data_IF_929223910362
#
_entry.id   IF_929223910362
#
_cell.length_a   1.000
_cell.length_b   1.000
_cell.length_c   1.000
_cell.angle_alpha   90.00
_cell.angle_beta   90.00
_cell.angle_gamma   90.00
#
_symmetry.space_group_name_H-M   'P 1'
#
loop_
_entity.id
_entity.type
_entity.pdbx_description
1 polymer ?
#
# COMPACT_ATOMS: atom_id res chain seq x y z
N UNK A 1 -22.07 -10.76 -13.68
CA UNK A 1 -20.46 -10.71 -13.86
C UNK A 1 -19.99 -10.57 -12.57
N UNK A 2 -19.42 -11.67 -11.91
CA UNK A 2 -18.45 -11.40 -10.78
C UNK A 2 -17.16 -10.32 -10.62
N UNK A 3 -17.44 -8.62 -10.24
CA UNK A 3 -15.94 -8.14 -10.52
C UNK A 3 -15.36 -8.64 -9.03
N UNK A 4 -14.26 -9.20 -9.58
CA UNK A 4 -12.64 -9.06 -8.50
C UNK A 4 -12.35 -7.93 -7.99
N UNK A 5 -12.14 -7.85 -6.79
CA UNK A 5 -11.45 -6.12 -6.62
C UNK A 5 -10.63 -6.94 -5.01
N UNK A 6 -9.74 -6.15 -4.67
CA UNK A 6 -9.15 -6.24 -3.21
C UNK A 6 -8.54 -4.62 -3.02
N UNK A 7 -8.61 -4.78 -1.55
CA UNK A 7 -8.36 -3.63 -1.22
C UNK A 7 -7.27 -3.91 0.23
N UNK A 8 -5.86 -3.33 0.30
CA UNK A 8 -4.84 -3.45 0.67
C UNK A 8 -4.15 -2.33 1.28
N UNK A 9 -3.13 -2.25 2.21
CA UNK A 9 -2.26 -1.13 2.73
C UNK A 9 -1.10 -1.57 2.35
N UNK A 10 0.28 -0.71 2.04
CA UNK A 10 1.10 -1.23 1.84
C UNK A 10 2.65 -0.03 2.38
N UNK A 11 3.07 -0.60 3.25
CA UNK A 11 4.06 0.41 3.99
C UNK A 11 5.50 0.35 3.01
N UNK A 12 6.21 1.74 3.41
CA UNK A 12 6.86 2.18 2.92
C UNK A 12 8.00 2.82 4.30
N UNK A 13 9.17 2.41 4.40
CA UNK A 13 10.04 2.90 5.49
C UNK A 13 11.26 3.12 4.70
N UNK A 14 11.68 4.21 5.17
CA UNK A 14 12.77 5.57 4.78
C UNK A 14 13.82 5.90 5.99
N UNK A 15 15.18 5.96 5.98
CA UNK A 15 15.74 6.22 7.28
C UNK A 15 15.65 8.17 7.19
N UNK A 16 15.35 8.91 8.38
CA UNK A 16 15.05 9.75 8.87
C UNK A 16 16.79 10.76 8.98
N UNK A 17 17.23 11.89 9.31
CA UNK A 17 18.48 12.39 9.78
C UNK A 17 18.33 12.44 11.12
N UNK A 18 17.07 11.53 11.79
CA UNK A 18 17.52 11.89 13.28
C UNK A 18 18.14 10.59 13.76
N UNK A 19 18.58 10.72 15.36
CA UNK A 19 18.69 9.52 16.15
C UNK A 19 17.65 9.41 17.36
N UNK A 20 17.48 8.04 17.98
CA UNK A 20 17.25 7.84 18.80
C UNK A 20 17.80 8.04 19.99
N UNK A 21 17.63 8.08 21.19
CA UNK A 21 18.23 7.99 22.45
C UNK A 21 19.25 6.58 22.75
N UNK A 22 19.06 5.86 21.42
CA UNK A 22 20.43 4.35 21.42
C UNK A 22 21.61 4.85 20.36
N UNK A 23 21.38 6.07 19.60
CA UNK A 23 22.05 6.57 18.48
C UNK A 23 21.44 6.01 16.94
N UNK A 24 20.78 4.98 17.21
CA UNK A 24 20.04 4.41 16.16
C UNK A 24 19.65 5.17 15.20
N UNK A 25 18.97 4.80 13.59
CA UNK A 25 18.17 5.89 12.85
C UNK A 25 16.98 5.89 12.91
N UNK A 26 16.41 6.43 13.36
CA UNK A 26 15.00 6.85 13.13
C UNK A 26 14.25 6.58 12.02
N UNK A 27 13.30 5.40 11.44
CA UNK A 27 12.76 5.24 10.31
C UNK A 27 11.23 5.63 10.24
N UNK A 28 11.48 6.60 9.07
CA UNK A 28 9.83 7.08 8.84
C UNK A 28 9.31 6.22 8.51
N UNK A 29 7.75 5.89 8.39
CA UNK A 29 6.92 4.55 7.85
C UNK A 29 5.89 5.30 7.33
N UNK A 30 5.51 4.94 5.85
CA UNK A 30 4.04 5.30 4.80
C UNK A 30 3.64 4.99 4.98
N UNK A 31 2.54 4.58 4.99
CA UNK A 31 1.18 3.54 4.88
C UNK A 31 0.50 4.39 3.44
N UNK A 32 0.50 3.32 2.51
CA UNK A 32 -0.54 3.88 1.06
C UNK A 32 -1.71 2.72 1.15
N UNK A 33 -2.52 3.25 0.96
CA UNK A 33 -3.79 2.62 0.52
C UNK A 33 -3.70 2.07 -1.22
N UNK A 34 -4.11 0.63 -1.52
CA UNK A 34 -4.21 0.09 -2.56
C UNK A 34 -5.86 0.14 -2.62
N UNK A 35 -6.09 0.27 -4.28
CA UNK A 35 -7.07 -0.67 -4.33
C UNK A 35 -7.01 -1.51 -5.72
N UNK A 36 -6.88 -2.66 -6.22
CA UNK A 36 -6.80 -3.45 -7.37
C UNK A 36 -7.77 -4.21 -7.68
N UNK A 37 -7.82 -3.87 -9.21
CA UNK A 37 -9.49 -5.06 -9.60
C UNK A 37 -9.18 -6.17 -10.61
N UNK A 38 -9.89 -6.84 -10.76
CA UNK A 38 -10.00 -7.87 -11.82
C UNK A 38 -8.50 -8.67 -11.92
N UNK A 39 -8.30 -8.89 -12.97
CA UNK A 39 -6.74 -9.78 -12.94
C UNK A 39 -5.76 -9.65 -12.11
N UNK A 40 -5.93 -8.37 -11.79
CA UNK A 40 -4.42 -7.41 -10.55
C UNK A 40 -4.97 -8.48 -9.27
N UNK A 41 -6.15 -8.26 -9.11
CA UNK A 41 -6.62 -8.65 -7.72
C UNK A 41 -6.57 -10.04 -7.42
N UNK A 42 -6.96 -10.76 -8.60
CA UNK A 42 -6.72 -12.56 -8.50
C UNK A 42 -5.58 -12.69 -8.40
N UNK A 43 -4.31 -12.37 -8.86
CA UNK A 43 -3.10 -12.38 -8.89
C UNK A 43 -2.27 -11.85 -7.68
N UNK A 44 -3.15 -11.12 -6.65
CA UNK A 44 -2.42 -10.52 -5.95
C UNK A 44 -2.83 -11.92 -4.73
N UNK A 45 -4.51 -12.00 -4.94
CA UNK A 45 -4.90 -13.00 -3.93
C UNK A 45 -4.13 -14.23 -3.79
N UNK A 46 -3.89 -14.46 -5.03
CA UNK A 46 -3.46 -16.01 -5.41
C UNK A 46 -1.38 -16.57 -4.52
N UNK A 47 -1.26 -14.64 -4.81
CA UNK A 47 0.86 -14.85 -4.53
C UNK A 47 1.19 -14.16 -3.33
N UNK A 48 0.25 -13.13 -2.97
CA UNK A 48 0.63 -12.57 -1.88
C UNK A 48 0.15 -13.06 -0.52
N UNK A 49 0.82 -12.55 0.70
CA UNK A 49 0.18 -12.75 1.89
C UNK A 49 1.38 -11.60 2.89
N UNK A 50 0.65 -11.32 4.08
CA UNK A 50 1.31 -10.16 4.73
C UNK A 50 2.63 -10.21 5.15
N UNK A 51 3.45 -9.13 4.51
CA UNK A 51 4.44 -9.05 4.61
C UNK A 51 5.23 -9.49 3.25
N UNK A 52 4.49 -9.82 2.12
CA UNK A 52 5.13 -9.68 0.61
C UNK A 52 5.75 -8.30 0.27
N UNK A 53 6.56 -8.23 -0.24
CA UNK A 53 7.48 -7.60 -0.96
C UNK A 53 7.01 -7.28 -2.20
N UNK A 54 6.19 -6.07 -2.73
CA UNK A 54 4.92 -5.57 -3.78
C UNK A 54 5.48 -4.47 -4.48
N UNK A 55 5.82 -4.37 -5.88
CA UNK A 55 5.66 -3.00 -5.91
C UNK A 55 4.05 -2.89 -7.23
N UNK A 56 3.96 -1.83 -6.53
CA UNK A 56 2.68 -1.21 -7.46
C UNK A 56 2.78 -0.48 -8.39
N UNK A 57 1.99 -0.41 -9.57
CA UNK A 57 2.29 0.72 -10.57
C UNK A 57 0.77 1.34 -10.97
N UNK A 58 0.45 2.53 -11.05
CA UNK A 58 -0.62 2.99 -11.50
C UNK A 58 -1.30 4.53 -11.15
N UNK A 59 -2.47 5.18 -10.50
CA UNK A 59 -2.55 5.93 -10.23
C UNK A 59 -3.18 6.86 -8.97
N UNK A 60 -3.32 7.96 -8.69
CA UNK A 60 -3.40 8.79 -7.64
C UNK A 60 -5.32 8.64 -7.83
N UNK A 61 -5.81 8.15 -6.65
CA UNK A 61 -7.28 9.13 -6.85
C UNK A 61 -7.67 9.54 -5.31
N UNK A 62 -8.62 10.18 -5.38
CA UNK A 62 -9.25 10.99 -4.58
C UNK A 62 -10.35 10.47 -4.25
N UNK A 63 -11.20 10.00 -3.51
CA UNK A 63 -12.44 9.82 -2.73
C UNK A 63 -12.60 10.63 -2.11
N UNK A 64 -13.64 11.21 -1.57
CA UNK A 64 -14.15 11.76 -0.36
C UNK A 64 -15.43 11.05 0.18
N UNK A 65 -15.52 11.05 1.87
CA UNK A 65 -16.75 10.13 2.82
C UNK A 65 -16.72 11.30 3.38
N UNK A 66 -17.94 11.20 3.53
CA UNK A 66 -18.75 11.52 5.11
C UNK A 66 -18.43 11.06 6.02
N UNK A 67 -18.07 11.02 6.95
CA UNK A 67 -18.20 10.68 8.77
C UNK A 67 -18.01 11.72 9.85
N UNK A 68 -19.39 11.45 10.74
CA UNK A 68 -19.77 12.20 11.54
C UNK A 68 -19.94 13.96 11.02
N UNK A 69 -20.87 13.88 9.88
CA UNK A 69 -21.01 14.99 9.28
C UNK A 69 -19.70 15.97 8.62
N UNK A 70 -18.69 15.36 8.72
CA UNK A 70 -17.38 16.26 7.95
C UNK A 70 -16.92 15.38 7.14
N UNK A 71 -16.85 15.83 5.59
CA UNK A 71 -16.62 15.31 4.31
C UNK A 71 -14.55 15.11 4.55
N UNK A 72 -14.52 14.00 4.48
CA UNK A 72 -13.01 13.36 4.88
C UNK A 72 -12.23 13.22 3.33
N UNK A 73 -11.31 13.78 2.43
CA UNK A 73 -10.74 13.25 1.77
C UNK A 73 -9.77 12.59 1.70
N UNK A 74 -9.87 11.45 0.69
CA UNK A 74 -8.73 10.27 1.20
C UNK A 74 -8.10 10.35 0.25
N UNK A 75 -6.92 9.88 -0.26
CA UNK A 75 -5.93 9.46 -1.30
C UNK A 75 -5.44 8.22 -1.05
N UNK A 76 -5.85 7.35 -2.64
CA UNK A 76 -5.54 5.99 -2.61
C UNK A 76 -5.28 6.03 -3.90
N UNK A 77 -4.37 4.51 -4.27
CA UNK A 77 -3.70 3.94 -5.64
C UNK A 77 -4.58 3.10 -6.24
N UNK A 78 -4.97 3.41 -7.21
CA UNK A 78 -5.51 2.11 -8.03
C UNK A 78 -4.76 1.60 -8.80
N UNK A 79 -4.26 0.75 -8.46
CA UNK A 79 -2.88 -0.33 -9.32
C UNK A 79 -3.56 -0.58 -10.51
N UNK A 80 -2.94 -1.00 -11.15
CA UNK A 80 -2.89 -0.88 -12.87
C UNK A 80 -2.13 -1.92 -13.13
N UNK A 81 -0.86 -2.22 -11.95
CA UNK A 81 0.33 -3.46 -12.45
C UNK A 81 0.38 -3.67 -11.07
N UNK A 82 1.16 -4.81 -10.56
CA UNK A 82 1.31 -5.27 -9.53
C UNK A 82 2.41 -6.18 -9.28
N UNK A 83 3.36 -6.71 -8.92
CA UNK A 83 5.03 -7.25 -8.69
C UNK A 83 5.14 -7.61 -7.65
N UNK A 84 4.89 -8.87 -7.20
CA UNK A 84 5.51 -9.43 -5.94
C UNK A 84 6.82 -10.02 -6.29
N UNK A 85 7.62 -9.49 -5.16
CA UNK A 85 8.74 -10.02 -5.41
C UNK A 85 9.15 -10.17 -3.89
N UNK A 86 10.52 -11.54 -3.80
CA UNK A 86 11.00 -11.88 -2.65
C UNK A 86 11.62 -10.99 -2.24
N UNK A 87 11.72 -11.07 -0.47
CA UNK A 87 12.46 -10.44 0.07
C UNK A 87 14.10 -11.24 0.02
N UNK A 88 15.13 -10.84 -0.61
CA UNK A 88 16.52 -11.15 -0.33
C UNK A 88 16.55 -11.09 1.40
N UNK A 89 16.36 -12.03 2.55
CA UNK A 89 16.67 -11.60 3.60
C UNK A 89 18.97 -11.74 3.43
N UNK A 90 19.27 -10.64 3.32
CA UNK A 90 20.74 -10.51 3.78
C UNK A 90 21.15 -11.08 5.05
#
# INVERSE_FOLDING_TARGET
>A
MDVSFCNFSIAESYPTSKKDEKNETVYDTRWHDITAWEGVAKKLEKYSKKGSLITISGRLEYDTYEKDGVNIKRAKIIADNAEISERKLN
#
